data_IF_213976498939
#
_entry.id   IF_213976498939
#
_cell.length_a   1.000
_cell.length_b   1.000
_cell.length_c   1.000
_cell.angle_alpha   90.00
_cell.angle_beta   90.00
_cell.angle_gamma   90.00
#
_symmetry.space_group_name_H-M   'P 1'
#
loop_
_entity.id
_entity.type
_entity.pdbx_description
1 polymer ?
#
# COMPACT_ATOMS: atom_id res chain seq x y z
N UNK A 1 11.65 13.79 -24.78
CA UNK A 1 11.01 12.74 -24.22
C UNK A 1 9.28 13.04 -23.75
N UNK A 2 8.14 11.98 -23.96
CA UNK A 2 6.97 11.98 -23.80
C UNK A 2 6.52 11.77 -22.72
N UNK A 3 6.48 12.96 -21.59
CA UNK A 3 6.08 11.98 -20.51
C UNK A 3 4.95 11.49 -20.58
N UNK A 4 4.60 10.60 -20.11
CA UNK A 4 2.96 9.83 -19.49
C UNK A 4 2.37 10.05 -18.74
N UNK A 5 1.52 11.32 -18.75
CA UNK A 5 0.41 11.88 -17.24
C UNK A 5 -0.10 10.71 -17.43
N UNK A 6 -0.42 10.23 -16.15
CA UNK A 6 -2.03 9.54 -15.86
C UNK A 6 -2.68 10.18 -15.30
N UNK A 7 -4.14 10.18 -15.32
CA UNK A 7 -5.08 11.12 -14.53
C UNK A 7 -6.10 10.24 -14.09
N UNK A 8 -6.61 10.61 -12.72
CA UNK A 8 -7.44 9.51 -11.83
C UNK A 8 -8.47 10.02 -12.78
N UNK A 9 -9.23 8.79 -13.10
CA UNK A 9 -10.82 9.39 -13.00
C UNK A 9 -11.39 9.35 -11.89
N UNK A 10 -12.94 9.76 -12.17
CA UNK A 10 -13.79 10.18 -10.92
C UNK A 10 -13.50 8.69 -9.64
N UNK A 11 -14.08 7.34 -10.52
CA UNK A 11 -13.79 6.13 -9.36
C UNK A 11 -12.20 6.12 -9.41
N UNK A 12 -11.45 6.85 -9.90
CA UNK A 12 -10.45 7.08 -9.21
C UNK A 12 -9.81 7.61 -7.73
N UNK A 13 -10.65 8.68 -8.38
CA UNK A 13 -10.99 9.91 -7.04
C UNK A 13 -11.33 9.32 -5.62
N UNK A 14 -12.44 8.59 -5.93
CA UNK A 14 -13.26 8.16 -5.03
C UNK A 14 -12.85 6.75 -4.47
N UNK A 15 -12.11 6.23 -5.33
CA UNK A 15 -10.97 5.30 -4.61
C UNK A 15 -9.20 5.63 -3.75
N UNK A 16 -9.13 7.09 -3.85
CA UNK A 16 -8.70 7.64 -3.51
C UNK A 16 -7.12 8.14 -3.69
N UNK A 17 -7.42 8.00 -4.80
CA UNK A 17 -6.30 8.68 -5.98
C UNK A 17 -6.22 10.27 -5.97
N UNK A 18 -5.43 10.58 -5.75
CA UNK A 18 -4.90 12.42 -5.96
C UNK A 18 -4.46 12.71 -6.90
N UNK A 19 -5.56 13.77 -7.48
CA UNK A 19 -4.68 14.41 -9.22
C UNK A 19 -3.23 14.93 -9.37
N UNK A 20 -2.47 14.78 -8.06
CA UNK A 20 -1.31 15.40 -7.82
C UNK A 20 -0.26 14.15 -8.06
N UNK A 21 -0.89 13.22 -8.02
CA UNK A 21 -0.23 11.74 -7.37
C UNK A 21 0.04 11.36 -8.97
N UNK A 22 -0.20 11.61 -9.93
CA UNK A 22 -0.74 11.02 -11.37
C UNK A 22 0.69 10.89 -11.78
N UNK A 23 1.63 10.15 -11.58
CA UNK A 23 3.18 10.09 -11.61
C UNK A 23 3.73 10.29 -12.97
N UNK A 24 4.67 11.47 -13.22
CA UNK A 24 5.22 11.84 -14.44
C UNK A 24 5.94 10.43 -14.70
N UNK A 25 5.26 9.38 -15.50
CA UNK A 25 6.52 8.22 -16.21
C UNK A 25 7.58 8.99 -17.39
N UNK A 26 8.64 8.28 -16.61
CA UNK A 26 9.92 8.95 -16.89
C UNK A 26 10.64 7.61 -17.98
N UNK A 27 9.57 6.98 -18.38
CA UNK A 27 9.49 6.18 -19.32
C UNK A 27 9.52 5.91 -20.52
N UNK A 28 11.09 6.69 -21.14
CA UNK A 28 11.75 6.41 -22.72
C UNK A 28 11.06 5.44 -23.04
N UNK A 29 10.21 4.87 -24.58
CA UNK A 29 10.26 4.02 -25.12
C UNK A 29 9.60 2.88 -24.61
N UNK A 30 9.35 2.71 -23.46
CA UNK A 30 8.55 1.23 -23.41
C UNK A 30 7.14 1.18 -23.62
N UNK A 31 6.33 0.22 -24.52
CA UNK A 31 5.29 0.41 -25.17
C UNK A 31 4.52 0.15 -23.65
N UNK A 32 3.53 1.40 -24.25
CA UNK A 32 1.85 1.41 -23.48
C UNK A 32 1.44 0.05 -23.24
N UNK A 33 1.52 -0.52 -21.59
CA UNK A 33 0.46 -1.32 -21.76
C UNK A 33 -0.74 -0.79 -21.06
N UNK A 34 -1.86 -0.79 -21.81
CA UNK A 34 -3.57 -0.21 -21.55
C UNK A 34 -3.93 -1.90 -21.26
N UNK A 35 -4.63 -1.77 -19.66
CA UNK A 35 -5.49 -3.56 -20.20
C UNK A 35 -6.78 -2.81 -20.99
N UNK A 36 -7.78 -4.07 -21.24
CA UNK A 36 -9.07 -4.19 -21.76
C UNK A 36 -9.67 -4.31 -20.94
N UNK A 37 -10.79 -3.24 -20.52
CA UNK A 37 -12.23 -3.24 -19.63
C UNK A 37 -13.03 -4.15 -19.90
N UNK A 38 -13.48 -4.72 -19.04
CA UNK A 38 -14.83 -6.23 -19.01
C UNK A 38 -16.03 -5.16 -18.25
N UNK A 39 -17.24 -5.85 -18.68
CA UNK A 39 -18.30 -5.42 -17.93
C UNK A 39 -17.80 -5.76 -16.22
N UNK A 40 -18.01 -4.03 -15.25
CA UNK A 40 -17.99 -4.30 -14.23
C UNK A 40 -16.81 -3.88 -13.80
N UNK A 41 -15.13 -3.67 -14.46
CA UNK A 41 -14.00 -3.06 -13.94
C UNK A 41 -14.50 -1.80 -13.43
N UNK A 42 -13.43 -1.00 -12.93
CA UNK A 42 -13.20 0.10 -12.52
C UNK A 42 -12.33 0.75 -13.18
N UNK A 43 -12.03 1.50 -14.24
CA UNK A 43 -10.97 2.39 -14.50
C UNK A 43 -10.65 3.63 -13.75
N UNK A 44 -9.96 3.73 -12.88
CA UNK A 44 -8.86 4.02 -11.77
C UNK A 44 -8.41 5.80 -12.72
N UNK A 45 -7.82 5.09 -13.12
CA UNK A 45 -6.83 6.12 -14.37
C UNK A 45 -6.92 6.39 -15.78
N UNK A 46 -6.05 7.10 -16.36
CA UNK A 46 -6.32 6.92 -17.78
C UNK A 46 -4.98 7.87 -18.11
N UNK A 47 -4.49 6.96 -19.20
CA UNK A 47 -3.66 7.94 -20.12
C UNK A 47 -3.58 9.19 -20.63
N UNK A 48 -3.14 10.50 -21.18
CA UNK A 48 -3.74 11.43 -21.41
C UNK A 48 -4.32 10.73 -23.27
N UNK A 49 -4.34 9.98 -23.73
CA UNK A 49 -5.06 9.28 -24.61
C UNK A 49 -6.36 8.38 -24.66
N UNK A 50 -6.75 8.97 -23.32
CA UNK A 50 -7.95 8.29 -22.63
C UNK A 50 -7.78 6.86 -22.86
N UNK A 51 -6.63 6.19 -22.92
CA UNK A 51 -6.28 4.59 -23.01
C UNK A 51 -6.19 4.24 -21.19
N UNK A 52 -7.31 2.98 -20.84
CA UNK A 52 -7.07 3.00 -19.41
C UNK A 52 -5.84 2.62 -18.77
N UNK A 53 -5.07 3.17 -17.78
CA UNK A 53 -3.60 3.06 -17.15
C UNK A 53 -3.79 2.52 -15.92
N UNK A 54 -5.21 2.14 -15.11
CA UNK A 54 -4.96 1.78 -13.85
C UNK A 54 -6.69 0.89 -13.84
N UNK A 55 -6.63 -0.27 -13.70
CA UNK A 55 -7.73 -0.92 -13.73
C UNK A 55 -7.82 -1.73 -12.40
N UNK A 56 -8.78 -1.41 -11.65
CA UNK A 56 -9.75 -2.55 -11.16
C UNK A 56 -10.64 -3.30 -10.89
N UNK A 57 -10.49 -4.74 -11.36
CA UNK A 57 -11.23 -5.75 -10.94
C UNK A 57 -12.26 -5.90 -10.04
N UNK A 58 -13.27 -5.57 -9.52
CA UNK A 58 -14.12 -6.39 -8.56
C UNK A 58 -14.49 -7.81 -8.84
N UNK A 59 -14.27 -8.43 -7.57
CA UNK A 59 -14.71 -9.77 -7.64
C UNK A 59 -14.49 -10.37 -6.27
N UNK A 60 -14.74 -12.16 -6.30
CA UNK A 60 -14.39 -12.47 -5.46
C UNK A 60 -13.00 -12.66 -4.50
N UNK A 61 -12.02 -12.74 -5.57
CA UNK A 61 -10.79 -11.70 -5.78
C UNK A 61 -10.32 -11.07 -6.09
N UNK A 62 -10.49 -9.94 -5.96
CA UNK A 62 -10.18 -8.35 -6.37
C UNK A 62 -8.73 -8.61 -7.13
N UNK A 63 -8.66 -8.14 -8.66
CA UNK A 63 -7.48 -7.87 -9.17
C UNK A 63 -7.17 -5.79 -9.54
N UNK A 64 -5.84 -5.71 -8.94
CA UNK A 64 -5.87 -4.39 -9.52
C UNK A 64 -4.30 -4.76 -11.01
N UNK A 65 -4.48 -3.59 -12.39
CA UNK A 65 -3.73 -3.77 -13.13
C UNK A 65 -3.47 -2.39 -13.45
N UNK A 66 -1.98 -2.54 -13.27
CA UNK A 66 -1.44 -1.31 -13.50
C UNK A 66 -0.13 -1.01 -14.86
N UNK A 67 -0.74 -0.26 -15.82
CA UNK A 67 -0.05 -0.33 -16.96
C UNK A 67 1.56 0.83 -17.43
N UNK A 68 1.20 1.25 -15.51
CA UNK A 68 2.50 2.57 -15.26
C UNK A 68 3.60 1.79 -14.14
N UNK A 69 4.82 2.27 -14.64
CA UNK A 69 5.96 1.92 -13.26
C UNK A 69 5.76 2.80 -12.16
N UNK A 70 5.31 4.18 -12.25
CA UNK A 70 5.09 4.75 -10.96
C UNK A 70 3.90 4.52 -10.52
N UNK A 71 3.61 3.72 -9.72
CA UNK A 71 2.27 3.57 -8.55
C UNK A 71 2.29 4.20 -7.41
N UNK A 72 1.74 4.78 -6.54
CA UNK A 72 1.86 5.57 -5.39
C UNK A 72 1.47 4.50 -4.35
N UNK A 73 2.67 4.24 -3.42
CA UNK A 73 2.12 3.29 -2.32
C UNK A 73 1.06 3.17 -1.34
N UNK A 74 0.35 4.35 -1.51
CA UNK A 74 -1.31 4.21 -1.11
C UNK A 74 -2.34 3.81 -1.44
N UNK A 75 -2.02 3.85 -2.94
CA UNK A 75 -3.13 3.28 -3.79
C UNK A 75 -3.10 1.33 -3.72
N UNK A 76 -1.61 0.89 -3.52
CA UNK A 76 -1.73 -0.67 -3.23
C UNK A 76 -1.72 -0.86 -1.37
N UNK A 77 -1.88 0.09 -0.70
CA UNK A 77 -2.48 -0.09 0.71
C UNK A 77 -4.15 -0.08 0.58
N UNK A 78 -4.79 0.96 -0.09
CA UNK A 78 -6.35 1.07 -0.57
C UNK A 78 -6.90 -0.22 -0.78
N UNK A 79 -5.87 -0.32 -1.88
CA UNK A 79 -5.97 -2.09 -2.40
C UNK A 79 -6.15 -3.12 -2.15
N UNK A 80 -4.73 -3.48 -0.91
CA UNK A 80 -5.13 -4.01 0.06
C UNK A 80 -5.98 -4.38 1.36
N UNK A 81 -6.71 -2.89 1.08
CA UNK A 81 -7.54 -3.04 2.32
C UNK A 81 -9.04 -2.91 1.63
N UNK A 82 -9.08 -2.82 0.26
CA UNK A 82 -10.36 -2.92 -0.32
C UNK A 82 -10.46 -4.92 -0.82
N UNK A 83 -9.00 -5.20 -0.92
CA UNK A 83 -8.97 -6.85 -0.96
C UNK A 83 -9.31 -7.97 0.30
N UNK A 84 -9.37 -6.77 1.35
CA UNK A 84 -9.69 -7.44 2.71
C UNK A 84 -8.87 -8.02 3.80
N UNK A 85 -7.54 -7.50 2.83
CA UNK A 85 -6.15 -7.55 3.49
C UNK A 85 -5.43 -7.19 4.96
N UNK A 86 -5.16 -7.97 6.06
CA UNK A 86 -4.88 -7.12 7.11
C UNK A 86 -3.88 -6.26 6.93
N UNK A 87 -4.46 -5.00 6.92
CA UNK A 87 -2.74 -3.82 6.97
C UNK A 87 -2.88 -3.51 8.30
N UNK A 88 -1.08 -3.88 8.86
CA UNK A 88 -0.67 -3.86 10.03
C UNK A 88 -0.07 -2.60 10.43
N UNK A 89 0.29 -1.43 10.03
CA UNK A 89 0.39 -0.43 10.25
C UNK A 89 -0.45 0.85 9.88
N UNK A 90 -0.82 1.98 10.39
CA UNK A 90 -1.68 3.23 10.13
C UNK A 90 -1.28 3.84 9.23
N UNK A 91 0.16 3.76 8.79
CA UNK A 91 0.91 4.56 7.75
C UNK A 91 1.82 3.53 6.71
N UNK A 92 2.48 4.30 5.67
CA UNK A 92 3.38 3.65 5.38
C UNK A 92 4.59 2.97 5.74
N UNK A 93 4.98 1.79 5.72
CA UNK A 93 6.10 1.01 6.25
C UNK A 93 6.30 -0.07 5.74
N UNK A 94 7.82 -0.41 5.73
CA UNK A 94 8.04 -2.00 5.31
C UNK A 94 7.53 -2.91 6.81
N UNK A 95 6.71 -4.06 5.91
CA UNK A 95 6.21 -4.90 7.47
C UNK A 95 6.53 -6.20 6.73
N UNK A 96 6.95 -7.38 7.58
CA UNK A 96 6.41 -8.30 7.26
C UNK A 96 6.43 -9.23 8.35
N UNK A 97 5.46 -10.00 8.44
CA UNK A 97 4.72 -11.42 9.04
C UNK A 97 4.99 -12.54 8.96
N UNK A 98 5.69 -13.21 9.87
CA UNK A 98 5.87 -15.00 9.96
C UNK A 98 5.37 -15.43 10.78
N UNK A 99 4.36 -16.22 10.92
CA UNK A 99 3.67 -16.67 12.47
C UNK A 99 3.61 -15.96 13.29
N UNK A 100 4.09 -15.78 14.84
CA UNK A 100 3.97 -14.77 15.90
C UNK A 100 4.82 -13.40 15.50
N UNK A 101 5.89 -13.87 14.88
CA UNK A 101 7.29 -12.75 14.49
C UNK A 101 6.25 -11.28 13.39
N UNK A 102 6.45 -10.00 13.91
CA UNK A 102 5.88 -9.18 13.23
C UNK A 102 7.66 -8.04 12.84
N UNK A 103 8.24 -8.08 11.67
CA UNK A 103 8.96 -6.94 12.03
C UNK A 103 8.84 -5.75 11.14
N UNK A 104 8.96 -4.85 11.13
CA UNK A 104 8.26 -3.22 10.61
C UNK A 104 9.95 -2.19 10.52
N UNK A 105 10.24 -1.61 9.28
CA UNK A 105 10.96 -0.73 9.49
C UNK A 105 10.25 0.70 9.07
N UNK A 106 10.74 2.06 9.54
CA UNK A 106 10.10 3.21 9.54
C UNK A 106 11.07 3.74 8.26
N UNK A 107 10.51 4.13 7.27
CA UNK A 107 10.80 4.68 6.30
C UNK A 107 10.93 6.52 6.63
N UNK A 108 10.15 6.61 7.66
CA UNK A 108 10.59 8.36 7.66
C UNK A 108 10.00 7.80 9.73
N UNK A 109 10.61 9.25 10.24
CA UNK A 109 10.41 9.66 12.09
C UNK A 109 8.91 9.24 11.70
N UNK A 110 8.30 8.97 13.59
CA UNK A 110 7.40 9.18 14.06
C UNK A 110 6.73 8.06 14.61
N UNK A 111 5.37 8.44 15.51
CA UNK A 111 4.49 6.92 16.06
C UNK A 111 4.11 6.18 15.05
N UNK A 112 3.93 5.09 15.18
CA UNK A 112 3.29 4.34 14.32
C UNK A 112 2.43 3.38 15.07
N UNK A 113 0.78 3.38 14.61
CA UNK A 113 0.09 2.42 15.33
C UNK A 113 0.39 1.04 14.89
N UNK A 114 0.55 0.37 14.83
CA UNK A 114 0.63 -1.67 14.87
C UNK A 114 -0.74 -2.04 15.13
N UNK A 115 -1.61 -2.55 14.46
CA UNK A 115 -2.43 -3.66 14.67
C UNK A 115 -2.03 -5.22 14.11
N UNK A 116 -1.77 -5.57 15.31
CA UNK A 116 -1.18 -6.80 15.56
C UNK A 116 -1.89 -7.94 14.71
N UNK A 117 -3.58 -7.62 14.87
CA UNK A 117 -4.72 -8.81 14.74
C UNK A 117 -4.99 -9.35 15.55
N UNK A 118 -4.52 -9.07 16.82
CA UNK A 118 -4.81 -9.90 18.49
C UNK A 118 -4.50 -9.10 19.40
N UNK A 119 -5.16 -9.67 20.36
CA UNK A 119 -4.79 -9.36 22.29
C UNK A 119 -3.77 -9.33 22.95
N UNK A 120 -2.41 -10.18 22.72
CA UNK A 120 -1.65 -10.70 22.45
C UNK A 120 -0.90 -9.62 23.03
N UNK A 121 0.18 -10.00 24.08
CA UNK A 121 1.67 -8.75 24.09
C UNK A 121 2.54 -9.38 23.42
N UNK A 122 2.93 -7.71 22.99
CA UNK A 122 4.50 -7.65 22.19
C UNK A 122 5.63 -7.66 22.65
N UNK A 123 6.50 -8.42 22.81
CA UNK A 123 7.82 -8.35 22.90
C UNK A 123 9.03 -7.65 22.30
N UNK A 124 9.91 -6.66 22.11
CA UNK A 124 10.84 -6.29 21.08
C UNK A 124 12.13 -7.18 21.41
N UNK A 125 12.20 -7.82 20.06
CA UNK A 125 13.19 -9.03 20.29
C UNK A 125 14.72 -8.63 20.34
N UNK A 126 14.65 -7.25 20.18
CA UNK A 126 16.12 -6.38 19.78
C UNK A 126 16.25 -5.86 21.28
N UNK A 127 16.07 -5.29 21.99
CA UNK A 127 15.80 -4.81 23.65
C UNK A 127 15.45 -5.64 24.23
N UNK A 128 14.59 -7.08 24.22
CA UNK A 128 13.94 -7.39 25.27
C UNK A 128 13.09 -7.10 26.31
N UNK A 129 12.44 -5.85 25.74
CA UNK A 129 11.00 -5.02 26.32
C UNK A 129 10.04 -5.33 25.92
N UNK A 130 8.97 -5.17 26.91
CA UNK A 130 7.58 -4.87 25.99
C UNK A 130 7.46 -3.70 25.11
N UNK A 131 6.96 -3.94 23.91
CA UNK A 131 6.44 -3.28 23.53
C UNK A 131 4.95 -2.96 23.21
N UNK A 132 4.42 -3.29 24.54
CA UNK A 132 2.69 -3.12 24.29
C UNK A 132 2.42 -4.36 24.15
N UNK A 133 0.50 -3.75 24.43
CA UNK A 133 -0.45 -5.31 24.24
C UNK A 133 -1.07 -4.77 23.27
N UNK A 134 -1.73 -5.59 22.44
CA UNK A 134 -2.57 -5.76 21.10
C UNK A 134 -4.16 -5.55 21.55
N UNK A 135 -4.96 -5.12 20.99
CA UNK A 135 -4.48 -5.52 19.22
C UNK A 135 -3.98 -4.05 19.12
N UNK A 136 -3.96 -3.02 18.99
CA UNK A 136 -3.01 -2.03 18.71
C UNK A 136 -1.38 -1.58 19.48
N UNK A 137 -0.72 -1.19 19.16
CA UNK A 137 0.38 -0.83 19.89
C UNK A 137 0.86 0.71 19.50
N UNK A 138 1.47 1.07 20.00
CA UNK A 138 2.14 2.61 19.34
C UNK A 138 3.65 2.39 19.44
N UNK A 139 4.65 2.74 18.44
CA UNK A 139 5.88 2.27 18.57
C UNK A 139 6.35 4.03 17.89
N UNK A 140 6.89 4.74 19.04
CA UNK A 140 7.79 6.30 18.20
C UNK A 140 9.11 5.06 17.29
N UNK A 141 9.64 5.33 16.66
CA UNK A 141 10.51 5.10 15.27
C UNK A 141 11.01 5.77 15.02
N UNK A 142 12.55 6.12 14.71
CA UNK A 142 13.24 7.03 13.98
C UNK A 142 13.53 6.27 12.48
N UNK A 143 13.82 7.65 11.42
CA UNK A 143 14.23 7.02 10.57
C UNK A 143 15.02 6.17 10.01
N UNK A 144 14.17 4.82 8.88
CA UNK A 144 15.28 3.70 9.10
C UNK A 144 15.48 2.73 10.00
N UNK A 145 14.24 3.01 11.44
CA UNK A 145 14.66 2.21 12.40
C UNK A 145 13.69 1.10 11.93
N UNK A 146 14.45 -0.30 12.57
CA UNK A 146 13.62 -1.35 12.79
C UNK A 146 13.17 -1.97 13.76
N UNK A 147 12.28 -2.55 13.99
CA UNK A 147 11.70 -3.51 15.22
C UNK A 147 11.35 -4.48 14.73
N UNK A 148 11.80 -5.99 15.63
CA UNK A 148 11.11 -7.08 15.68
C UNK A 148 10.14 -7.87 16.56
N UNK A 149 8.86 -7.77 16.56
CA UNK A 149 7.80 -8.06 17.95
C UNK A 149 7.83 -9.61 17.73
N UNK A 150 7.97 -9.92 18.75
CA UNK A 150 7.55 -11.29 19.11
C UNK A 150 5.98 -11.27 19.87
N UNK A 151 5.16 -12.07 18.96
CA UNK A 151 3.33 -11.67 19.35
C UNK A 151 3.36 -12.95 20.13
N UNK A 152 3.09 -12.52 21.47
CA UNK A 152 2.76 -14.20 22.76
C UNK A 152 1.62 -15.19 21.85
N UNK A 153 1.28 -15.89 22.10
CA UNK A 153 0.37 -16.96 21.89
C UNK A 153 -0.95 -16.81 22.54
#
# INVERSE_FOLDING_TARGET
GSSFAVRPTAAGIRFGLLPAESGKSTDQGSPILSPIPQKGDLVLAEYRNGAPAILLRPGKVPALFCGTTFVPPELYRRFAAYAGVHLYTDRPAFVQKRGNFLSICAPERGIYEIDTGTGSDAIDLLSGESAGKGPKIKLFLEKGECRILKLAR
#
